data_IF_997519380337
#
_entry.id   IF_997519380337
#
_cell.length_a   1.000
_cell.length_b   1.000
_cell.length_c   1.000
_cell.angle_alpha   90.00
_cell.angle_beta   90.00
_cell.angle_gamma   90.00
#
_symmetry.space_group_name_H-M   'P 1'
#
loop_
_entity.id
_entity.type
_entity.pdbx_description
1 polymer ?
#
# COMPACT_ATOMS: atom_id res chain seq x y z
N UNK A 1 -8.56 3.05 -37.90
CA UNK A 1 -7.77 2.43 -37.20
C UNK A 1 -7.85 0.77 -37.76
N UNK A 2 -9.28 0.23 -37.04
CA UNK A 2 -9.23 -1.06 -37.27
C UNK A 2 -10.07 -1.53 -38.45
N UNK A 3 -10.63 -0.54 -39.66
CA UNK A 3 -11.02 -0.64 -40.77
C UNK A 3 -10.01 -1.10 -41.59
N UNK A 4 -8.72 -0.10 -41.67
CA UNK A 4 -7.63 -0.34 -42.68
C UNK A 4 -6.45 -1.25 -41.94
N UNK A 5 -6.52 -2.21 -40.75
CA UNK A 5 -6.15 -3.14 -40.14
C UNK A 5 -6.69 -4.68 -40.78
N UNK A 6 -7.92 -4.17 -40.60
CA UNK A 6 -8.71 -5.36 -41.43
C UNK A 6 -8.75 -5.03 -43.02
N UNK A 7 -8.44 -4.76 -44.00
CA UNK A 7 -7.62 -4.14 -45.53
C UNK A 7 -6.69 -5.10 -45.32
N UNK A 8 -6.34 -4.92 -44.66
CA UNK A 8 -4.30 -5.41 -44.28
C UNK A 8 -4.54 -6.92 -44.24
N UNK A 9 -5.39 -7.54 -42.84
CA UNK A 9 -5.18 -8.89 -42.98
C UNK A 9 -6.00 -9.70 -43.91
N UNK A 10 -7.24 -8.85 -44.33
CA UNK A 10 -7.80 -9.53 -45.98
C UNK A 10 -7.21 -9.32 -47.08
N UNK A 11 -5.77 -8.86 -46.88
CA UNK A 11 -4.70 -8.80 -48.20
C UNK A 11 -5.09 -7.92 -48.95
N UNK A 12 -6.29 -7.02 -48.97
CA UNK A 12 -7.07 -5.93 -49.47
C UNK A 12 -5.85 -4.41 -49.69
N UNK A 13 -4.73 -4.31 -49.11
CA UNK A 13 -4.26 -3.71 -48.77
C UNK A 13 -3.07 -4.41 -48.77
N UNK A 14 -1.67 -3.73 -49.58
CA UNK A 14 -0.60 -4.25 -49.33
C UNK A 14 0.70 -3.26 -48.85
N UNK A 15 1.38 -3.68 -47.34
CA UNK A 15 2.11 -2.57 -47.01
C UNK A 15 3.60 -2.65 -47.83
N UNK A 16 4.27 -3.25 -48.66
CA UNK A 16 5.65 -4.05 -49.33
C UNK A 16 5.68 -2.76 -49.99
N UNK A 17 5.11 -2.34 -50.67
CA UNK A 17 5.53 -0.48 -51.60
C UNK A 17 6.09 0.36 -50.23
N UNK A 18 5.94 0.37 -49.02
CA UNK A 18 6.29 1.19 -48.34
C UNK A 18 7.39 0.69 -47.41
N UNK A 19 7.68 -0.03 -46.86
CA UNK A 19 8.76 -1.28 -45.93
C UNK A 19 9.90 -0.78 -46.98
N UNK A 20 10.95 -0.08 -46.88
CA UNK A 20 12.21 -0.19 -46.83
C UNK A 20 13.33 -0.73 -46.50
N UNK A 21 13.23 -1.16 -45.38
CA UNK A 21 13.75 -2.17 -44.14
C UNK A 21 13.28 -2.41 -43.49
N UNK A 22 13.76 -3.64 -43.36
CA UNK A 22 13.22 -4.90 -42.32
C UNK A 22 14.30 -5.19 -41.06
N UNK A 23 14.37 -5.23 -39.95
CA UNK A 23 15.53 -5.77 -38.70
C UNK A 23 14.48 -6.41 -38.21
N UNK A 24 15.37 -7.56 -37.68
CA UNK A 24 15.08 -8.81 -36.53
C UNK A 24 14.99 -7.72 -35.35
N UNK A 25 13.66 -7.83 -34.35
CA UNK A 25 13.90 -7.00 -33.33
C UNK A 25 15.28 -7.01 -32.65
N UNK A 26 15.72 -7.97 -32.23
CA UNK A 26 17.43 -7.81 -31.57
C UNK A 26 18.34 -6.96 -32.10
N UNK A 27 17.95 -6.55 -33.94
CA UNK A 27 19.04 -5.31 -34.68
C UNK A 27 18.13 -4.25 -34.35
N UNK A 28 17.45 -3.88 -33.02
CA UNK A 28 16.45 -2.44 -33.41
C UNK A 28 17.47 -1.40 -33.06
N UNK A 29 18.31 -1.16 -32.19
CA UNK A 29 19.05 -0.21 -31.89
C UNK A 29 19.95 -0.09 -33.59
N UNK A 30 20.05 -0.62 -34.64
CA UNK A 30 20.64 -0.10 -35.66
C UNK A 30 19.30 0.31 -36.60
N UNK A 31 18.12 -0.21 -36.59
CA UNK A 31 16.69 0.58 -37.06
C UNK A 31 16.84 1.80 -36.51
N UNK A 32 16.80 2.11 -35.31
CA UNK A 32 16.98 3.53 -34.65
C UNK A 32 17.71 4.76 -35.15
N UNK A 33 19.10 3.83 -35.86
CA UNK A 33 20.57 4.80 -36.09
C UNK A 33 20.33 5.35 -37.71
N UNK A 34 19.37 4.10 -38.33
CA UNK A 34 19.28 4.90 -39.85
C UNK A 34 17.68 6.10 -39.79
N UNK A 35 17.25 5.92 -39.06
CA UNK A 35 16.17 7.13 -38.18
C UNK A 35 16.74 8.42 -38.00
N UNK A 36 17.94 7.97 -37.11
CA UNK A 36 18.74 9.48 -36.83
C UNK A 36 20.03 9.84 -37.55
N UNK A 37 20.20 8.67 -38.71
CA UNK A 37 21.09 9.59 -39.91
C UNK A 37 20.24 10.08 -40.93
N UNK A 38 18.96 10.55 -40.65
CA UNK A 38 18.17 10.70 -41.95
C UNK A 38 18.50 10.30 -43.14
N UNK A 39 18.74 8.71 -43.60
CA UNK A 39 18.57 8.42 -44.76
C UNK A 39 17.50 7.96 -45.18
N UNK A 40 17.57 8.11 -46.67
CA UNK A 40 15.88 8.27 -47.05
C UNK A 40 15.04 6.47 -47.12
N UNK A 41 13.62 6.46 -45.95
CA UNK A 41 13.28 5.64 -45.71
C UNK A 41 11.58 5.71 -46.01
N UNK A 42 10.74 4.78 -46.23
CA UNK A 42 9.53 5.53 -46.54
C UNK A 42 8.93 4.53 -44.84
N UNK A 43 9.16 3.20 -44.69
CA UNK A 43 8.86 2.24 -43.70
C UNK A 43 9.63 1.25 -43.32
N UNK A 44 10.03 1.38 -41.65
CA UNK A 44 10.51 0.56 -41.21
C UNK A 44 10.22 -0.40 -40.22
N UNK A 45 10.23 -2.06 -40.78
CA UNK A 45 9.45 -3.31 -39.60
C UNK A 45 10.20 -3.89 -39.40
N UNK A 46 9.89 -3.85 -37.84
CA UNK A 46 10.68 -4.75 -36.68
C UNK A 46 9.59 -5.89 -37.25
N UNK A 47 10.60 -7.27 -37.59
CA UNK A 47 10.18 -8.59 -37.64
C UNK A 47 10.56 -9.10 -36.04
N UNK A 48 9.34 -9.73 -35.41
CA UNK A 48 9.31 -10.68 -34.40
C UNK A 48 9.11 -11.73 -34.39
N UNK A 49 9.74 -12.70 -33.80
CA UNK A 49 9.72 -14.34 -33.73
C UNK A 49 8.76 -14.30 -32.98
N UNK A 50 7.23 -14.78 -33.55
CA UNK A 50 5.93 -15.29 -33.75
C UNK A 50 6.27 -16.23 -32.35
N UNK A 51 7.10 -17.23 -32.92
CA UNK A 51 7.32 -18.90 -32.81
C UNK A 51 7.91 -19.05 -31.17
N UNK A 52 8.90 -17.71 -31.33
CA UNK A 52 9.18 -17.61 -29.55
C UNK A 52 8.60 -17.73 -28.87
N UNK A 53 8.44 -19.00 -27.52
CA UNK A 53 8.11 -18.99 -26.28
C UNK A 53 8.34 -17.67 -25.76
N UNK A 54 7.66 -16.67 -25.21
CA UNK A 54 8.10 -15.85 -23.98
C UNK A 54 8.17 -16.73 -23.02
N UNK A 55 9.39 -15.99 -22.22
CA UNK A 55 9.70 -16.16 -20.71
C UNK A 55 8.76 -14.93 -19.91
N UNK A 56 8.47 -15.09 -19.66
CA UNK A 56 7.35 -14.08 -18.48
C UNK A 56 8.24 -14.11 -17.30
N UNK A 57 9.55 -14.50 -17.17
CA UNK A 57 10.21 -14.58 -15.70
C UNK A 57 12.39 -14.40 -16.22
N UNK A 58 12.85 -13.22 -16.05
CA UNK A 58 14.25 -12.70 -16.19
C UNK A 58 15.33 -12.71 -15.07
N UNK A 59 16.31 -13.42 -15.61
CA UNK A 59 17.26 -14.00 -14.45
C UNK A 59 17.89 -12.66 -14.75
N UNK A 60 18.20 -12.01 -13.01
CA UNK A 60 19.41 -10.68 -13.37
C UNK A 60 20.29 -10.95 -12.76
N UNK A 61 20.59 -12.31 -11.63
CA UNK A 61 21.68 -12.59 -11.22
C UNK A 61 22.01 -14.34 -11.47
N UNK A 62 22.99 -14.93 -11.53
CA UNK A 62 23.03 -16.21 -11.82
C UNK A 62 22.61 -16.80 -10.57
N UNK A 63 21.72 -17.87 -10.73
CA UNK A 63 21.48 -18.48 -8.92
C UNK A 63 22.65 -19.05 -8.55
N UNK A 64 23.17 -18.56 -7.75
CA UNK A 64 23.90 -19.28 -6.73
C UNK A 64 23.26 -20.69 -6.53
N UNK A 65 24.88 -21.38 -6.52
CA UNK A 65 24.31 -22.92 -6.05
C UNK A 65 22.99 -23.02 -4.83
N UNK A 66 22.02 -23.69 -5.15
CA UNK A 66 20.83 -23.83 -4.23
C UNK A 66 21.68 -25.26 -3.49
N UNK A 67 22.16 -24.31 -1.99
CA UNK A 67 22.37 -24.66 -0.89
C UNK A 67 20.50 -24.86 -0.66
N UNK A 68 20.82 -26.31 0.27
CA UNK A 68 19.70 -26.50 1.33
C UNK A 68 19.66 -25.35 2.25
N UNK A 69 18.96 -24.79 2.43
CA UNK A 69 18.17 -23.93 3.02
C UNK A 69 19.30 -24.26 4.55
N UNK A 70 20.24 -23.36 4.62
CA UNK A 70 20.76 -23.46 6.34
C UNK A 70 19.91 -22.91 7.15
N UNK A 71 19.26 -23.43 7.81
CA UNK A 71 18.70 -23.56 9.54
C UNK A 71 18.25 -21.85 9.92
N UNK A 72 18.99 -20.67 9.10
CA UNK A 72 19.00 -19.50 9.38
C UNK A 72 17.96 -18.52 8.67
N UNK A 73 16.87 -18.33 9.50
CA UNK A 73 15.61 -17.89 9.48
C UNK A 73 15.84 -16.48 9.11
N UNK A 74 16.72 -16.28 7.82
CA UNK A 74 16.75 -14.56 6.89
C UNK A 74 15.49 -14.69 6.06
N UNK A 75 15.32 -13.50 6.34
CA UNK A 75 13.88 -12.91 5.34
C UNK A 75 14.79 -13.22 4.14
N UNK A 76 14.02 -14.43 2.66
CA UNK A 76 14.09 -13.95 1.67
C UNK A 76 12.64 -13.14 0.79
N UNK A 77 12.56 -11.97 0.66
CA UNK A 77 11.45 -11.38 0.21
C UNK A 77 10.98 -11.69 -1.46
N UNK A 78 10.00 -11.88 -2.01
CA UNK A 78 9.16 -11.53 -2.94
C UNK A 78 8.27 -10.16 -2.82
N UNK A 79 8.61 -9.39 -3.72
CA UNK A 79 7.70 -8.38 -4.01
C UNK A 79 7.15 -8.33 -5.62
N UNK A 80 5.24 -8.16 -4.59
CA UNK A 80 4.40 -8.12 -6.22
C UNK A 80 3.75 -6.85 -5.66
N UNK A 81 4.09 -5.98 -7.31
CA UNK A 81 3.65 -4.58 -7.08
C UNK A 81 4.95 -3.56 -7.66
N UNK A 82 5.12 -2.89 -8.18
CA UNK A 82 6.83 -2.18 -8.48
C UNK A 82 5.75 -0.84 -8.85
N UNK A 83 4.36 -0.11 -8.12
CA UNK A 83 3.81 1.25 -8.73
C UNK A 83 4.75 2.55 -7.91
N UNK A 84 4.21 3.39 -8.04
CA UNK A 84 4.76 4.17 -7.32
C UNK A 84 5.16 4.23 -5.82
N UNK A 85 4.32 3.71 -5.14
CA UNK A 85 4.49 3.66 -4.20
C UNK A 85 5.27 2.84 -3.80
N UNK A 86 5.45 1.69 -4.75
CA UNK A 86 6.87 0.45 -4.24
C UNK A 86 8.02 1.45 -4.55
N UNK A 87 8.17 1.93 -5.88
CA UNK A 87 9.81 2.58 -5.97
C UNK A 87 9.54 3.88 -5.30
N UNK A 88 9.04 4.87 -4.80
CA UNK A 88 8.93 6.01 -4.12
C UNK A 88 9.39 5.81 -2.65
N UNK A 89 8.83 5.08 -2.15
CA UNK A 89 8.76 5.03 -0.46
C UNK A 89 9.05 3.41 -0.10
N UNK A 90 8.57 2.19 -0.58
CA UNK A 90 8.86 1.32 -0.43
C UNK A 90 10.32 0.26 -0.49
N UNK A 91 11.02 0.49 -1.99
CA UNK A 91 12.15 -0.16 -2.29
C UNK A 91 13.41 1.10 -1.42
N UNK A 92 13.45 2.64 -1.16
CA UNK A 92 14.06 3.31 -0.87
C UNK A 92 14.28 2.51 0.50
N UNK A 93 12.80 2.67 1.04
CA UNK A 93 13.41 2.27 2.64
C UNK A 93 13.83 1.07 3.23
N UNK A 94 13.37 0.14 1.91
CA UNK A 94 13.86 -1.57 2.42
C UNK A 94 15.31 -1.54 1.92
N UNK A 95 16.13 -0.61 0.92
CA UNK A 95 17.34 -0.39 0.74
C UNK A 95 18.30 -0.24 1.44
N UNK A 96 17.65 0.33 2.89
CA UNK A 96 18.40 0.80 4.10
C UNK A 96 18.41 -0.37 5.03
N UNK A 97 18.05 -1.32 5.02
CA UNK A 97 17.69 -2.55 5.93
C UNK A 97 18.56 -3.84 5.31
N UNK A 98 19.41 -4.29 6.14
CA UNK A 98 20.47 -5.27 5.71
C UNK A 98 19.56 -6.80 6.63
N UNK A 99 20.04 -7.56 6.29
CA UNK A 99 19.71 -8.78 6.35
C UNK A 99 18.77 -9.48 6.13
N UNK A 100 17.95 -9.43 5.02
CA UNK A 100 17.04 -9.41 3.65
C UNK A 100 17.56 -9.47 2.19
N UNK A 101 17.32 -10.95 2.05
CA UNK A 101 17.47 -11.48 0.47
C UNK A 101 16.44 -10.94 -0.16
N UNK A 102 16.46 -10.17 -1.31
CA UNK A 102 15.34 -9.87 -2.33
C UNK A 102 15.83 -10.70 -3.52
N UNK A 103 14.30 -11.22 -3.65
CA UNK A 103 14.48 -12.68 -4.70
C UNK A 103 13.46 -12.05 -6.16
N UNK A 104 12.68 -12.50 -5.44
CA UNK A 104 11.93 -11.85 -6.75
C UNK A 104 11.12 -10.49 -6.57
N UNK A 105 10.68 -10.03 -8.06
CA UNK A 105 9.85 -8.70 -8.08
C UNK A 105 9.00 -8.95 -9.44
N UNK A 106 7.80 -8.62 -8.85
CA UNK A 106 6.62 -8.88 -9.99
C UNK A 106 6.10 -7.42 -10.05
N UNK A 107 5.62 -7.08 -11.28
CA UNK A 107 4.64 -6.27 -11.90
C UNK A 107 4.55 -6.27 -13.20
N UNK A 108 3.45 -6.13 -13.77
CA UNK A 108 2.42 -5.94 -14.72
C UNK A 108 3.55 -5.62 -16.01
N UNK A 109 3.92 -4.60 -16.01
CA UNK A 109 4.53 -3.92 -16.99
C UNK A 109 6.15 -4.35 -16.85
N UNK A 110 6.35 -5.42 -17.91
CA UNK A 110 7.65 -5.86 -17.72
C UNK A 110 9.00 -4.67 -17.98
N UNK A 111 9.14 -3.75 -18.66
CA UNK A 111 10.49 -3.14 -18.77
C UNK A 111 10.57 -1.91 -17.89
N UNK A 112 9.40 -1.48 -17.15
CA UNK A 112 9.83 -0.71 -15.62
C UNK A 112 10.26 -1.89 -14.49
N UNK A 113 10.05 -3.29 -14.49
CA UNK A 113 10.06 -4.25 -13.34
C UNK A 113 11.31 -4.90 -14.05
N UNK A 114 12.03 -4.43 -14.69
CA UNK A 114 13.73 -5.58 -14.86
C UNK A 114 14.37 -4.58 -14.22
N UNK A 115 13.87 -3.03 -14.86
CA UNK A 115 15.28 -1.62 -14.65
C UNK A 115 15.20 -1.21 -13.13
N UNK A 116 13.95 -1.56 -12.06
CA UNK A 116 13.44 -1.65 -10.77
C UNK A 116 14.23 -2.59 -10.29
N UNK A 117 14.19 -4.08 -10.45
CA UNK A 117 14.87 -5.15 -10.02
C UNK A 117 16.32 -4.80 -10.11
N UNK A 118 17.22 -4.71 -11.12
CA UNK A 118 18.43 -3.87 -11.50
C UNK A 118 18.84 -3.36 -10.44
N UNK A 119 18.03 -2.37 -10.58
CA UNK A 119 18.49 -1.27 -9.37
C UNK A 119 18.44 -1.52 -8.06
N UNK A 120 17.37 -2.21 -7.56
CA UNK A 120 17.73 -2.68 -5.99
C UNK A 120 18.20 -3.88 -5.47
N UNK A 121 18.73 -4.80 -6.71
CA UNK A 121 19.15 -6.07 -6.51
C UNK A 121 18.66 -7.29 -6.36
N UNK A 122 17.13 -7.41 -7.09
CA UNK A 122 16.56 -8.62 -7.31
C UNK A 122 17.22 -9.49 -7.74
N UNK A 123 17.18 -10.98 -7.44
CA UNK A 123 17.28 -12.15 -8.58
C UNK A 123 16.66 -12.13 -9.81
N UNK A 124 15.86 -11.93 -9.63
CA UNK A 124 15.17 -12.26 -11.12
C UNK A 124 13.69 -11.12 -11.03
N UNK A 125 13.06 -11.18 -11.69
CA UNK A 125 11.69 -10.32 -12.25
C UNK A 125 10.72 -11.05 -12.47
N UNK A 126 9.27 -10.82 -12.82
CA UNK A 126 8.49 -11.47 -13.75
C UNK A 126 7.25 -10.64 -13.71
N UNK A 127 6.14 -10.93 -14.88
CA UNK A 127 5.22 -10.52 -14.68
C UNK A 127 3.97 -11.41 -14.18
N UNK A 128 4.48 -12.49 -13.80
CA UNK A 128 3.67 -13.47 -13.28
C UNK A 128 4.43 -14.27 -11.54
N UNK A 129 3.08 -13.02 -11.04
CA UNK A 129 3.36 -13.28 -9.61
C UNK A 129 3.39 -13.84 -8.78
N UNK A 130 2.82 -15.51 -9.62
CA UNK A 130 2.44 -17.01 -9.22
C UNK A 130 4.66 -17.48 -8.69
N UNK A 131 4.86 -16.98 -9.83
CA UNK A 131 5.94 -17.63 -9.95
C UNK A 131 7.22 -16.82 -8.52
N UNK A 132 6.60 -15.97 -7.96
CA UNK A 132 6.81 -15.20 -6.70
C UNK A 132 6.17 -16.29 -5.51
N UNK A 133 4.93 -16.74 -5.59
CA UNK A 133 4.28 -17.37 -4.72
C UNK A 133 4.49 -18.70 -4.20
N UNK A 134 5.19 -19.61 -5.60
CA UNK A 134 5.22 -21.20 -5.87
C UNK A 134 6.65 -21.01 -5.77
N UNK A 135 7.59 -20.07 -5.16
CA UNK A 135 9.17 -20.14 -4.99
C UNK A 135 9.57 -20.67 -4.22
N UNK A 136 10.41 -21.92 -3.72
CA UNK A 136 10.18 -22.51 -2.30
C UNK A 136 11.20 -21.21 -1.81
N UNK A 137 12.02 -20.79 -1.93
CA UNK A 137 12.82 -20.07 -1.30
C UNK A 137 12.65 -19.00 -0.50
N UNK A 138 11.00 -18.27 -1.33
CA UNK A 138 10.58 -17.14 -1.02
C UNK A 138 9.85 -17.54 0.30
N UNK A 139 10.00 -17.23 1.54
CA UNK A 139 9.08 -16.86 2.89
C UNK A 139 8.83 -16.18 3.41
N UNK A 140 8.58 -14.68 2.31
CA UNK A 140 7.65 -13.48 2.96
C UNK A 140 7.79 -12.67 1.97
N UNK A 141 6.17 -12.02 1.53
CA UNK A 141 6.15 -11.21 0.40
C UNK A 141 5.57 -9.70 0.93
N UNK A 142 5.50 -8.61 0.14
CA UNK A 142 5.29 -7.72 0.28
C UNK A 142 4.47 -7.81 -1.37
N UNK A 143 3.21 -7.21 -0.79
CA UNK A 143 1.85 -6.67 -1.41
C UNK A 143 1.95 -5.63 -1.51
N UNK A 144 1.90 -5.01 -3.30
CA UNK A 144 1.98 -3.67 -3.33
C UNK A 144 1.35 -3.16 -4.42
N UNK A 145 0.33 -3.57 -4.69
CA UNK A 145 -1.07 -3.62 -5.81
C UNK A 145 -1.60 -2.50 -5.74
N UNK A 146 -2.86 -2.35 -6.66
CA UNK A 146 -3.67 -2.25 -6.37
C UNK A 146 -4.28 -2.74 -5.62
N UNK A 147 -5.57 -1.87 -4.56
CA UNK A 147 -6.18 -2.53 -3.32
C UNK A 147 -7.40 -3.38 -3.82
N UNK A 148 -7.90 -3.35 -5.11
CA UNK A 148 -8.70 -4.65 -5.35
C UNK A 148 -8.21 -6.17 -5.65
N UNK A 149 -7.12 -6.07 -5.55
CA UNK A 149 -5.94 -7.25 -5.49
C UNK A 149 -5.62 -7.97 -4.29
N UNK A 150 -5.26 -6.77 -2.79
CA UNK A 150 -5.09 -7.48 -2.02
C UNK A 150 -5.51 -8.74 -1.30
N UNK A 151 -6.85 -8.65 -1.39
CA UNK A 151 -7.18 -10.27 -0.97
C UNK A 151 -7.23 -11.13 -1.30
N UNK A 152 -7.01 -11.22 -2.46
CA UNK A 152 -6.86 -11.83 -3.50
C UNK A 152 -5.61 -12.76 -3.20
N UNK A 153 -4.73 -11.81 -3.64
CA UNK A 153 -3.11 -12.03 -3.14
C UNK A 153 -2.65 -12.51 -2.30
N UNK A 154 -3.18 -11.68 -1.02
CA UNK A 154 -3.32 -12.06 0.63
C UNK A 154 -3.35 -13.86 0.46
N UNK A 155 -4.73 -14.08 -0.04
CA UNK A 155 -5.01 -15.31 0.20
C UNK A 155 -4.29 -16.81 -0.16
N UNK A 156 -3.61 -16.19 -1.49
CA UNK A 156 -2.84 -17.18 -2.10
C UNK A 156 -1.59 -17.28 -1.85
N UNK A 157 -1.36 -16.39 -1.42
CA UNK A 157 0.11 -15.68 -0.25
C UNK A 157 -0.05 -17.01 0.85
N UNK A 158 -0.98 -17.15 1.45
CA UNK A 158 -1.15 -17.83 2.95
C UNK A 158 -1.46 -19.29 2.38
N UNK A 159 -2.21 -19.35 1.66
CA UNK A 159 -1.67 -20.86 0.58
C UNK A 159 -0.57 -21.60 -0.33
N UNK A 160 0.37 -20.52 -0.31
CA UNK A 160 1.78 -20.96 -0.05
C UNK A 160 2.49 -20.69 0.78
N UNK A 161 1.99 -20.42 1.53
CA UNK A 161 2.64 -20.56 3.63
C UNK A 161 3.60 -19.76 3.48
N UNK A 162 3.43 -18.32 2.71
CA UNK A 162 4.34 -17.12 2.73
C UNK A 162 3.62 -16.31 4.06
N UNK A 163 4.62 -15.72 4.57
CA UNK A 163 4.21 -14.33 5.95
C UNK A 163 4.28 -13.38 5.00
N UNK A 164 2.94 -12.61 5.36
CA UNK A 164 2.30 -11.56 4.23
C UNK A 164 2.92 -9.77 4.90
N UNK A 165 3.01 -8.67 4.10
CA UNK A 165 3.03 -7.46 4.68
C UNK A 165 2.07 -7.01 3.18
N UNK A 166 1.19 -6.74 3.57
CA UNK A 166 0.15 -5.83 2.85
C UNK A 166 0.10 -4.66 2.69
N UNK A 167 0.11 -3.58 1.63
CA UNK A 167 -0.40 -2.17 1.81
C UNK A 167 -1.67 -2.20 1.87
N UNK A 168 -1.80 -1.03 3.13
CA UNK A 168 -3.45 -0.54 3.23
C UNK A 168 -4.36 -0.39 2.02
N UNK A 169 -5.95 -0.49 2.04
CA UNK A 169 -6.32 -1.15 3.07
C UNK A 169 -5.96 -3.05 2.81
N UNK A 170 -6.39 -3.37 4.27
CA UNK A 170 -6.63 -5.02 4.15
C UNK A 170 -7.32 -5.49 2.97
N UNK A 171 -8.75 -5.10 2.66
CA UNK A 171 -9.70 -5.55 2.34
C UNK A 171 -11.07 -4.17 1.92
N UNK A 172 -11.57 -4.08 0.76
CA UNK A 172 -12.35 -3.12 0.10
C UNK A 172 -13.88 -3.47 0.81
N UNK A 173 -14.30 -4.88 1.47
CA UNK A 173 -15.58 -5.07 1.81
C UNK A 173 -15.51 -6.13 2.80
N UNK A 174 -16.42 -6.60 3.69
CA UNK A 174 -16.47 -7.61 4.68
C UNK A 174 -16.28 -8.91 4.16
N UNK A 175 -16.52 -9.15 2.99
CA UNK A 175 -17.10 -10.42 2.15
C UNK A 175 -15.38 -10.89 1.92
N UNK A 176 -14.11 -9.88 1.41
CA UNK A 176 -12.89 -9.85 1.41
C UNK A 176 -12.25 -10.36 2.88
N UNK A 177 -12.85 -8.88 3.56
CA UNK A 177 -11.88 -9.45 5.10
C UNK A 177 -12.44 -11.40 5.49
N UNK A 178 -13.41 -10.87 5.24
CA UNK A 178 -14.08 -12.74 6.40
C UNK A 178 -13.30 -13.78 5.18
N UNK A 179 -13.12 -13.78 4.21
CA UNK A 179 -11.89 -14.47 3.54
C UNK A 179 -10.88 -14.61 3.41
N UNK A 180 -10.04 -13.25 3.86
CA UNK A 180 -8.95 -13.37 4.38
C UNK A 180 -8.79 -14.03 5.54
N UNK A 181 -9.55 -13.76 6.90
CA UNK A 181 -9.74 -14.46 8.14
C UNK A 181 -9.56 -15.67 7.96
N UNK A 182 -10.60 -16.26 7.25
CA UNK A 182 -10.47 -18.01 7.09
C UNK A 182 -9.29 -18.31 6.22
N UNK A 183 -9.01 -17.79 5.12
CA UNK A 183 -7.35 -18.36 5.10
C UNK A 183 -6.42 -18.29 6.20
N UNK A 184 -6.13 -17.08 6.59
CA UNK A 184 -5.23 -17.08 7.57
C UNK A 184 -5.34 -18.74 8.69
N UNK A 185 -6.20 -18.40 8.55
CA UNK A 185 -7.04 -19.13 10.07
C UNK A 185 -6.70 -21.37 9.31
N UNK A 186 -6.80 -21.42 8.32
CA UNK A 186 -6.83 -22.47 7.35
C UNK A 186 -5.24 -22.49 7.02
N UNK A 187 -4.57 -21.76 6.96
CA UNK A 187 -2.59 -21.67 6.71
C UNK A 187 -1.47 -21.77 7.33
N UNK A 188 -2.23 -21.14 8.36
CA UNK A 188 -1.31 -20.38 9.38
C UNK A 188 -0.46 -18.99 8.34
N UNK A 189 1.01 -18.56 8.76
CA UNK A 189 1.30 -17.51 8.66
C UNK A 189 1.01 -16.32 9.71
N UNK A 190 1.77 -15.49 9.24
CA UNK A 190 1.34 -13.58 9.91
C UNK A 190 1.00 -12.90 8.66
N UNK A 191 -0.03 -11.82 8.86
CA UNK A 191 0.13 -10.84 7.97
C UNK A 191 0.12 -9.49 8.98
N UNK A 192 0.71 -8.29 7.93
CA UNK A 192 0.93 -7.12 8.77
C UNK A 192 0.14 -6.56 7.24
N UNK A 193 -0.16 -5.18 8.04
CA UNK A 193 -1.30 -4.58 7.13
C UNK A 193 -0.07 -3.17 7.07
N UNK A 194 0.00 -2.57 6.07
CA UNK A 194 0.92 -1.40 5.48
C UNK A 194 0.76 -0.19 6.51
N UNK A 195 0.17 -0.38 8.18
CA UNK A 195 -0.42 0.93 8.69
C UNK A 195 1.10 1.57 9.47
N UNK A 196 1.92 2.13 8.49
CA UNK A 196 3.00 2.74 8.81
C UNK A 196 2.87 3.62 10.05
N UNK A 197 1.97 4.55 10.51
CA UNK A 197 1.90 5.53 11.16
C UNK A 197 2.08 4.64 12.59
N UNK A 198 1.78 4.16 12.97
CA UNK A 198 2.23 3.05 14.64
C UNK A 198 3.30 2.53 14.63
N UNK A 199 4.22 2.85 14.06
CA UNK A 199 5.77 2.53 13.96
C UNK A 199 6.72 3.85 13.83
N UNK A 200 5.82 5.16 13.51
CA UNK A 200 6.69 6.30 13.73
C UNK A 200 7.27 6.66 14.94
N UNK A 201 8.77 7.13 14.85
CA UNK A 201 9.36 7.27 16.08
C UNK A 201 8.42 8.25 17.17
N UNK A 202 7.79 9.00 16.57
CA UNK A 202 6.83 10.06 17.24
C UNK A 202 5.83 9.51 17.93
N UNK A 203 4.99 8.91 17.02
CA UNK A 203 3.79 7.79 17.37
C UNK A 203 4.24 6.90 18.73
N UNK A 204 5.53 6.25 18.46
CA UNK A 204 5.81 5.45 19.65
C UNK A 204 6.05 6.54 21.01
N UNK A 205 6.77 7.09 20.86
CA UNK A 205 6.48 8.30 22.29
C UNK A 205 5.76 8.48 22.55
N UNK A 206 4.06 8.72 21.62
CA UNK A 206 3.60 9.53 22.14
C UNK A 206 2.33 8.68 22.83
N UNK A 207 2.35 6.96 22.41
CA UNK A 207 2.46 5.97 23.22
C UNK A 207 2.88 5.79 24.28
N UNK A 208 3.25 5.77 24.61
CA UNK A 208 4.79 5.65 25.94
C UNK A 208 4.50 6.68 26.88
N UNK A 209 4.04 7.67 26.58
CA UNK A 209 3.87 8.45 27.09
C UNK A 209 2.12 8.83 27.70
N UNK A 210 1.24 7.98 27.05
CA UNK A 210 0.27 7.68 27.61
C UNK A 210 0.35 5.91 28.33
N UNK A 211 1.39 5.44 28.62
CA UNK A 211 1.20 4.08 28.50
C UNK A 211 0.66 3.36 30.16
N UNK A 212 0.98 4.54 31.25
CA UNK A 212 0.44 4.26 32.52
C UNK A 212 -1.01 4.73 32.75
N UNK A 213 -2.09 5.53 31.88
CA UNK A 213 -3.02 6.08 32.02
C UNK A 213 -3.70 5.24 33.10
N UNK A 214 -4.93 6.14 33.58
CA UNK A 214 -6.10 5.50 34.55
C UNK A 214 -7.52 6.03 33.78
N UNK A 215 -7.56 7.14 33.34
CA UNK A 215 -8.43 7.23 32.55
C UNK A 215 -8.38 6.75 31.28
N UNK A 216 -9.96 6.52 30.78
CA UNK A 216 -10.25 6.44 29.37
C UNK A 216 -9.76 8.26 28.75
N UNK A 217 -9.51 7.31 27.35
CA UNK A 217 -9.16 8.80 26.44
C UNK A 217 -10.07 9.35 25.87
N UNK A 218 -9.96 10.66 25.55
CA UNK A 218 -10.53 11.27 24.32
C UNK A 218 -9.46 11.91 23.08
N UNK A 219 -9.59 11.93 21.70
CA UNK A 219 -8.87 11.62 20.96
C UNK A 219 -9.44 12.45 19.73
N UNK A 220 -8.62 13.41 19.11
CA UNK A 220 -9.16 14.23 17.92
C UNK A 220 -7.88 13.94 16.83
N UNK A 221 -8.30 13.99 16.06
CA UNK A 221 -7.44 13.70 14.39
C UNK A 221 -7.82 14.29 13.04
N UNK A 222 -7.40 15.67 12.85
CA UNK A 222 -7.78 16.16 11.92
C UNK A 222 -7.04 15.94 10.67
N UNK A 223 -8.02 15.59 9.54
CA UNK A 223 -6.92 15.40 8.00
C UNK A 223 -7.74 16.64 7.08
N UNK A 224 -6.77 17.56 6.89
CA UNK A 224 -6.87 18.35 5.51
C UNK A 224 -5.95 17.90 4.46
N UNK A 225 -7.00 17.03 3.56
CA UNK A 225 -6.16 16.21 2.59
C UNK A 225 -6.30 16.80 1.25
N UNK A 226 -5.40 17.32 0.25
CA UNK A 226 -5.53 17.55 -0.85
C UNK A 226 -6.58 16.87 -1.82
N UNK A 227 -7.73 17.55 -2.66
CA UNK A 227 -8.50 17.45 -3.72
C UNK A 227 -7.84 16.73 -4.57
N UNK A 228 -8.29 15.71 -5.36
CA UNK A 228 -7.47 14.82 -6.55
C UNK A 228 -8.45 14.70 -7.51
N UNK A 229 -8.70 14.53 -8.72
CA UNK A 229 -8.99 14.65 -9.99
C UNK A 229 -10.32 13.41 -9.41
N UNK A 230 -11.56 13.73 -10.20
CA UNK A 230 -12.54 13.09 -10.31
C UNK A 230 -12.21 11.68 -10.42
N UNK A 231 -11.36 11.70 -11.50
CA UNK A 231 -11.43 10.36 -12.70
C UNK A 231 -10.56 9.29 -11.92
N UNK A 232 -9.39 9.92 -10.83
CA UNK A 232 -8.75 8.88 -10.21
C UNK A 232 -9.77 7.65 -9.75
N UNK A 233 -8.59 6.83 -10.12
CA UNK A 233 -9.00 5.24 -9.12
C UNK A 233 -9.17 5.12 -8.01
N UNK A 234 -9.56 5.61 -7.19
CA UNK A 234 -9.56 5.99 -5.75
C UNK A 234 -11.27 6.04 -5.55
N UNK A 235 -11.94 6.41 -6.29
CA UNK A 235 -13.48 6.77 -6.81
C UNK A 235 -14.03 5.47 -7.71
N UNK A 236 -13.05 4.82 -8.30
CA UNK A 236 -13.10 3.80 -8.91
C UNK A 236 -14.32 2.57 -8.29
N UNK A 237 -15.51 1.94 -8.03
CA UNK A 237 -16.10 1.58 -6.91
C UNK A 237 -15.15 -0.20 -7.09
N UNK A 238 -14.93 -0.77 -7.80
CA UNK A 238 -13.80 -2.12 -8.23
C UNK A 238 -12.74 -2.03 -7.76
N UNK A 239 -12.06 -0.32 -7.62
CA UNK A 239 -10.60 -0.15 -7.48
C UNK A 239 -10.48 0.38 -5.67
N UNK A 240 -11.11 1.27 -5.59
CA UNK A 240 -11.07 2.06 -4.30
C UNK A 240 -12.25 2.75 -3.35
N UNK A 241 -13.11 2.43 -3.92
CA UNK A 241 -14.36 2.70 -3.10
C UNK A 241 -14.67 4.45 -2.66
N UNK A 242 -14.11 4.38 -1.90
CA UNK A 242 -13.45 5.46 -0.90
C UNK A 242 -12.25 5.89 -0.40
N UNK A 243 -12.07 7.25 -0.54
CA UNK A 243 -11.31 7.79 0.51
C UNK A 243 -11.25 7.62 2.29
N UNK A 244 -12.50 6.96 2.24
CA UNK A 244 -12.46 6.29 3.70
C UNK A 244 -12.09 5.27 4.10
N UNK A 245 -12.28 3.81 2.64
CA UNK A 245 -11.33 2.70 3.30
C UNK A 245 -10.01 2.87 2.73
N UNK A 246 -10.00 3.55 1.71
CA UNK A 246 -8.13 3.84 1.30
C UNK A 246 -7.55 4.76 1.69
N UNK A 247 -7.74 5.95 2.60
CA UNK A 247 -7.24 6.56 3.49
C UNK A 247 -7.35 7.13 4.76
N UNK A 248 -8.47 6.87 5.50
CA UNK A 248 -9.21 6.95 6.61
C UNK A 248 -8.47 5.71 7.31
N UNK A 249 -8.52 4.76 6.88
CA UNK A 249 -8.31 3.31 7.57
C UNK A 249 -6.60 3.70 8.31
N UNK A 250 -5.87 4.49 7.70
CA UNK A 250 -4.48 5.14 8.41
C UNK A 250 -4.28 5.80 9.97
N UNK A 251 -5.80 6.70 9.81
CA UNK A 251 -5.62 7.30 11.19
C UNK A 251 -6.54 6.71 12.15
N UNK A 252 -7.88 5.83 11.12
CA UNK A 252 -8.37 5.03 12.17
C UNK A 252 -7.46 4.13 13.48
N UNK A 253 -6.46 3.51 12.67
CA UNK A 253 -5.33 2.78 13.12
C UNK A 253 -4.61 3.44 13.84
N UNK A 254 -4.20 4.34 13.56
CA UNK A 254 -3.07 5.13 14.74
C UNK A 254 -4.17 5.80 15.94
N UNK A 255 -5.17 6.57 15.66
CA UNK A 255 -6.27 6.09 17.28
C UNK A 255 -6.07 4.78 17.99
N UNK A 256 -6.24 3.88 17.28
CA UNK A 256 -6.65 2.74 17.90
C UNK A 256 -5.33 2.43 18.97
N UNK A 257 -3.74 2.31 17.77
CA UNK A 257 -2.62 2.13 18.80
C UNK A 257 -2.48 3.15 19.86
N UNK A 258 -2.27 4.51 19.29
CA UNK A 258 -2.53 5.60 20.85
C UNK A 258 -3.38 4.88 22.34
N UNK A 259 -4.37 4.53 21.72
CA UNK A 259 -5.31 4.58 22.67
C UNK A 259 -4.98 2.96 23.21
N UNK A 260 -4.83 2.38 22.32
CA UNK A 260 -4.71 1.11 23.12
C UNK A 260 -5.61 0.14 23.68
N UNK A 261 -6.81 0.72 22.60
CA UNK A 261 -7.81 -0.28 23.01
C UNK A 261 -8.40 -1.15 21.45
N UNK A 262 -9.72 -2.09 21.79
CA UNK A 262 -10.62 -2.10 20.30
C UNK A 262 -11.57 -1.48 20.21
N UNK A 263 -11.50 -0.70 18.93
CA UNK A 263 -13.10 -0.22 18.76
C UNK A 263 -14.04 -1.25 18.85
N UNK A 264 -15.32 -0.52 19.21
CA UNK A 264 -16.38 -1.26 19.48
C UNK A 264 -17.81 -0.38 18.39
N UNK A 265 -17.60 0.77 18.47
CA UNK A 265 -18.72 1.49 17.85
C UNK A 265 -17.90 2.66 16.74
N UNK A 266 -18.65 2.71 15.78
CA UNK A 266 -18.51 3.56 14.82
C UNK A 266 -19.67 4.52 14.25
N UNK A 267 -19.22 6.08 14.32
CA UNK A 267 -20.67 6.39 13.86
C UNK A 267 -19.80 8.10 13.03
N UNK A 268 -20.54 7.78 11.51
CA UNK A 268 -19.75 8.42 10.59
C UNK A 268 -20.48 9.64 9.77
N UNK A 269 -20.60 10.65 9.92
CA UNK A 269 -21.54 11.79 9.20
C UNK A 269 -20.72 12.58 7.71
N UNK A 270 -21.15 12.35 6.42
CA UNK A 270 -20.82 13.55 5.35
C UNK A 270 -20.87 14.77 5.69
N UNK A 271 -20.62 15.69 5.22
CA UNK A 271 -21.05 17.13 4.58
C UNK A 271 -22.10 16.98 3.66
N UNK A 272 -23.47 17.78 4.43
CA UNK A 272 -24.59 17.91 3.53
C UNK A 272 -24.39 19.09 2.03
N UNK A 273 -23.97 19.17 1.20
CA UNK A 273 -23.77 20.54 0.55
C UNK A 273 -25.19 20.85 -0.46
N UNK A 274 -25.14 22.07 -0.94
CA UNK A 274 -26.49 21.96 -1.89
C UNK A 274 -26.10 21.65 -3.49
N UNK A 275 -24.95 21.36 -3.49
CA UNK A 275 -24.37 20.78 -5.33
C UNK A 275 -23.82 19.94 -4.76
N UNK A 276 -24.42 18.49 -5.01
CA UNK A 276 -23.54 17.33 -5.06
C UNK A 276 -22.35 16.48 -5.62
N UNK A 277 -21.12 16.59 -4.63
CA UNK A 277 -20.12 16.09 -5.78
C UNK A 277 -19.43 14.97 -5.20
N UNK A 278 -18.57 14.18 -5.89
CA UNK A 278 -18.13 13.26 -5.55
C UNK A 278 -16.97 13.50 -4.30
N UNK A 279 -16.91 14.59 -4.42
CA UNK A 279 -15.99 15.00 -2.83
C UNK A 279 -16.93 15.33 -1.37
N UNK A 280 -18.27 15.42 -1.70
CA UNK A 280 -19.10 15.31 -0.47
C UNK A 280 -18.93 14.01 0.27
N UNK A 281 -18.64 12.83 -0.46
CA UNK A 281 -18.37 11.60 0.30
C UNK A 281 -17.30 11.84 1.13
N UNK A 282 -16.63 12.29 0.78
CA UNK A 282 -14.80 12.25 1.31
C UNK A 282 -15.13 13.12 2.35
N UNK A 283 -15.64 14.17 2.55
CA UNK A 283 -15.37 15.53 3.98
C UNK A 283 -16.69 15.21 4.97
N UNK A 284 -15.92 14.25 5.92
CA UNK A 284 -16.32 13.58 6.69
C UNK A 284 -15.97 14.13 8.46
N UNK A 285 -17.23 13.66 9.39
CA UNK A 285 -16.89 13.70 10.71
C UNK A 285 -17.35 11.71 11.16
N UNK A 286 -16.10 11.06 11.54
CA UNK A 286 -16.44 10.15 12.04
C UNK A 286 -15.87 9.65 13.66
N UNK A 287 -16.63 9.38 14.62
CA UNK A 287 -16.68 9.63 15.77
C UNK A 287 -16.81 7.29 16.13
N UNK A 288 -15.40 7.11 17.04
CA UNK A 288 -15.40 5.95 17.42
C UNK A 288 -15.14 5.62 18.75
N UNK A 289 -16.14 4.83 19.30
CA UNK A 289 -15.89 4.35 20.71
C UNK A 289 -15.32 3.30 20.74
N UNK A 290 -14.27 2.79 21.92
CA UNK A 290 -13.26 2.14 22.12
C UNK A 290 -13.96 1.17 23.64
N UNK A 291 -13.14 -0.11 23.63
CA UNK A 291 -13.83 -1.08 24.95
C UNK A 291 -13.39 -0.40 26.46
N UNK A 292 -12.25 0.06 26.17
CA UNK A 292 -11.94 1.24 27.58
C UNK A 292 -13.02 2.03 27.68
N UNK A 293 -13.74 2.39 26.88
CA UNK A 293 -14.67 3.51 27.34
C UNK A 293 -13.76 4.59 26.86
N UNK A 294 -12.48 4.62 26.05
CA UNK A 294 -12.43 6.33 25.34
C UNK A 294 -13.36 6.25 23.54
N UNK A 295 -12.91 7.32 23.39
CA UNK A 295 -14.00 7.68 22.25
C UNK A 295 -12.54 8.71 21.47
N UNK A 296 -12.62 8.18 19.86
CA UNK A 296 -11.89 9.56 19.25
C UNK A 296 -12.89 9.74 17.94
N UNK A 297 -12.60 11.01 17.57
CA UNK A 297 -13.19 11.54 16.31
C UNK A 297 -11.95 12.13 15.75
N UNK A 298 -12.47 11.37 14.42
CA UNK A 298 -11.58 11.90 13.03
C UNK A 298 -12.18 12.80 12.11
N UNK A 299 -11.59 13.95 11.95
CA UNK A 299 -12.19 15.21 10.69
C UNK A 299 -11.41 14.77 9.33
N UNK A 300 -12.11 14.04 8.56
CA UNK A 300 -11.70 14.82 7.55
C UNK A 300 -11.64 15.46 6.14
N UNK A 301 -11.30 16.23 5.67
CA UNK A 301 -12.01 17.10 4.64
C UNK A 301 -10.78 17.47 3.62
N UNK A 302 -11.64 17.88 2.50
CA UNK A 302 -11.11 18.54 0.83
C UNK A 302 -10.56 20.01 1.04
N UNK A 303 -11.63 20.47 1.63
CA UNK A 303 -11.48 21.77 1.53
C UNK A 303 -10.95 23.15 2.55
N UNK A 304 -9.91 22.31 3.03
CA UNK A 304 -8.82 23.71 3.80
C UNK A 304 -7.57 23.67 3.02
N UNK A 305 -6.95 25.23 2.83
CA UNK A 305 -5.86 25.15 2.19
C UNK A 305 -4.80 24.58 2.85
N UNK A 306 -3.83 24.63 1.53
CA UNK A 306 -2.52 23.29 1.65
C UNK A 306 -1.76 24.08 2.87
N UNK A 307 -1.55 25.09 3.52
CA UNK A 307 -0.43 26.13 4.41
C UNK A 307 -0.78 25.29 5.25
N UNK A 308 -2.13 25.15 5.83
CA UNK A 308 -2.38 24.13 7.70
C UNK A 308 -2.09 23.25 7.14
N UNK A 309 -1.12 22.48 8.11
CA UNK A 309 -1.09 21.24 7.89
C UNK A 309 -2.06 20.08 7.96
N UNK A 310 -1.29 18.87 7.25
CA UNK A 310 -2.24 17.49 6.89
C UNK A 310 -2.88 17.07 7.68
N UNK A 311 -2.00 16.76 8.54
CA UNK A 311 -2.37 15.85 9.92
C UNK A 311 -2.24 16.36 11.32
N UNK A 312 -2.88 16.59 12.28
CA UNK A 312 -2.77 17.19 13.69
C UNK A 312 -3.85 16.06 14.44
N UNK A 313 -3.22 15.59 15.77
CA UNK A 313 -4.26 14.47 16.35
C UNK A 313 -3.57 15.11 17.56
N UNK A 314 -4.14 14.81 18.39
CA UNK A 314 -4.49 15.42 20.15
C UNK A 314 -5.29 14.26 20.83
N UNK A 315 -4.71 13.88 21.69
CA UNK A 315 -4.98 12.93 22.85
C UNK A 315 -4.82 13.65 24.51
N UNK A 316 -5.82 13.14 25.05
CA UNK A 316 -5.89 13.67 26.43
C UNK A 316 -6.65 12.58 27.55
N UNK A 317 -6.02 12.10 28.66
CA UNK A 317 -6.63 11.37 29.23
C UNK A 317 -5.48 11.86 30.98
N UNK A 318 -5.79 11.79 31.90
CA UNK A 318 -5.24 12.11 33.65
C UNK A 318 -4.13 13.18 33.35
N UNK A 319 -4.99 14.32 32.71
CA UNK A 319 -4.04 15.48 32.78
C UNK A 319 -3.03 16.02 31.59
N UNK A 320 -2.85 14.55 31.29
CA UNK A 320 -1.63 14.29 30.15
C UNK A 320 -2.41 14.94 28.66
N UNK A 321 -2.00 16.10 28.15
CA UNK A 321 -2.33 16.06 26.46
C UNK A 321 -0.96 15.70 25.81
N UNK A 322 -0.62 14.97 24.85
CA UNK A 322 -0.01 14.72 23.52
C UNK A 322 -0.77 14.71 21.90
N UNK A 323 -0.11 16.06 21.39
CA UNK A 323 -0.07 16.32 20.44
C UNK A 323 0.77 15.77 19.09
N UNK A 324 0.00 15.49 17.93
CA UNK A 324 1.15 15.29 16.65
C UNK A 324 1.06 15.81 15.64
N UNK A 325 1.81 16.34 14.88
CA UNK A 325 1.04 17.38 13.59
C UNK A 325 2.32 17.08 12.57
N UNK A 326 2.14 15.81 11.42
CA UNK A 326 2.27 15.90 10.35
C UNK A 326 3.53 14.56 11.01
N UNK A 327 3.51 13.99 12.10
CA UNK A 327 4.80 13.50 12.18
C UNK A 327 6.03 13.53 11.82
N UNK A 328 6.17 15.23 12.20
CA UNK A 328 7.24 16.31 12.29
C UNK A 328 7.54 16.85 13.70
N UNK A 329 6.34 17.28 14.21
CA UNK A 329 5.93 17.82 15.92
C UNK A 329 5.42 17.01 16.82
N UNK A 330 5.89 16.68 17.98
CA UNK A 330 5.13 16.16 18.64
C UNK A 330 5.45 16.80 19.82
N UNK A 331 4.24 17.51 20.87
CA UNK A 331 4.14 17.90 21.60
C UNK A 331 3.33 17.57 23.66
N UNK A 332 4.42 17.01 24.53
CA UNK A 332 3.44 16.60 25.51
C UNK A 332 3.51 17.17 26.64
N UNK A 333 2.20 17.24 26.96
CA UNK A 333 2.08 18.39 28.17
C UNK A 333 1.57 17.66 29.37
N UNK A 334 2.01 18.00 30.75
CA UNK A 334 1.71 16.85 31.70
C UNK A 334 2.02 18.36 33.04
N UNK A 335 1.07 17.94 33.41
CA UNK A 335 1.74 18.94 35.61
C UNK A 335 2.08 20.69 35.02
N UNK A 336 1.34 21.34 33.87
CA UNK A 336 2.20 22.45 33.40
C UNK A 336 3.61 22.63 32.32
N UNK A 337 4.05 21.33 32.69
CA UNK A 337 5.69 21.21 32.09
C UNK A 337 5.36 20.77 30.53
N UNK A 338 5.53 21.29 29.65
CA UNK A 338 5.77 21.05 28.16
C UNK A 338 7.10 20.49 26.89
N UNK A 339 7.11 19.09 26.62
CA UNK A 339 7.84 18.93 26.00
C UNK A 339 7.61 18.93 24.32
N UNK A 340 8.11 19.70 23.80
CA UNK A 340 8.08 19.62 22.36
C UNK A 340 9.59 19.24 21.32
N UNK A 341 9.59 18.21 20.82
CA UNK A 341 9.89 17.91 19.66
C UNK A 341 10.08 18.56 18.53
N UNK A 342 10.60 18.66 17.44
CA UNK A 342 10.53 18.90 16.11
C UNK A 342 11.38 18.38 15.34
N UNK A 343 10.99 17.91 14.07
CA UNK A 343 12.11 16.97 13.10
C UNK A 343 11.68 17.81 11.92
N UNK A 344 12.53 18.76 12.03
CA UNK A 344 12.88 20.01 10.69
C UNK A 344 12.94 19.22 9.02
N UNK A 345 13.99 17.98 9.01
CA UNK A 345 14.64 18.10 7.64
C UNK A 345 13.92 16.48 7.37
N UNK A 346 13.54 16.07 8.10
CA UNK A 346 12.95 13.91 7.59
C UNK A 346 11.51 14.26 8.36
N UNK A 347 10.30 14.20 7.59
CA UNK A 347 9.15 13.20 7.69
C UNK A 347 9.08 12.04 7.70
N UNK A 348 9.32 11.27 8.91
CA UNK A 348 9.15 9.50 9.02
C UNK A 348 8.12 9.48 9.68
N UNK A 349 7.43 8.75 8.69
CA UNK A 349 6.00 8.03 9.01
C UNK A 349 6.21 6.83 9.27
N UNK A 350 7.23 6.13 9.85
CA UNK A 350 7.17 5.09 10.16
C UNK A 350 7.30 3.53 9.20
N UNK A 351 7.49 3.87 7.74
CA UNK A 351 8.13 3.24 7.21
C UNK A 351 8.80 1.88 7.06
N UNK A 352 10.06 2.93 7.41
CA UNK A 352 11.47 2.11 7.58
C UNK A 352 11.10 1.14 8.71
N UNK A 353 10.92 1.49 9.92
CA UNK A 353 10.53 1.28 11.01
C UNK A 353 9.57 -0.29 10.73
N UNK A 354 8.75 0.05 10.08
CA UNK A 354 7.49 -0.84 9.91
C UNK A 354 8.56 -2.13 9.20
N UNK A 355 8.97 -1.95 7.88
CA UNK A 355 9.63 -3.13 7.38
C UNK A 355 10.55 -3.92 8.28
N UNK A 356 10.98 -3.10 8.88
CA UNK A 356 11.92 -3.61 10.03
C UNK A 356 11.24 -4.44 11.13
N UNK A 357 10.20 -4.37 11.56
CA UNK A 357 9.20 -4.84 12.37
C UNK A 357 8.98 -6.39 11.51
N UNK A 358 8.07 -5.96 10.18
CA UNK A 358 8.20 -7.21 9.41
C UNK A 358 9.41 -8.05 9.50
N UNK A 359 10.28 -7.87 9.27
CA UNK A 359 11.66 -8.72 8.92
C UNK A 359 11.92 -9.46 10.19
N UNK A 360 11.39 -8.68 11.47
CA UNK A 360 11.76 -8.90 12.68
C UNK A 360 10.76 -10.04 13.50
N UNK A 361 9.62 -10.02 12.59
CA UNK A 361 8.49 -11.15 12.71
C UNK A 361 9.11 -12.24 12.13
N UNK A 362 9.44 -12.34 10.70
CA UNK A 362 9.68 -13.28 10.20
C UNK A 362 10.70 -13.97 11.10
N UNK A 363 11.84 -13.51 11.43
CA UNK A 363 13.01 -14.02 11.70
C UNK A 363 12.86 -14.60 13.74
N UNK A 364 11.71 -14.22 14.08
CA UNK A 364 11.75 -14.56 15.33
C UNK A 364 10.07 -15.18 15.81
N UNK A 365 9.10 -15.02 14.79
CA UNK A 365 7.97 -15.43 14.91
C UNK A 365 6.71 -13.79 15.33
N UNK A 366 5.97 -14.07 15.02
CA UNK A 366 4.73 -12.78 15.10
C UNK A 366 4.87 -12.09 16.56
N UNK A 367 4.70 -10.59 16.70
CA UNK A 367 5.09 -9.57 17.64
C UNK A 367 3.34 -9.89 18.28
N UNK A 368 3.28 -8.76 19.14
CA UNK A 368 2.13 -8.30 20.11
C UNK A 368 1.55 -7.62 19.04
N UNK A 369 1.55 -7.27 18.63
CA UNK A 369 0.57 -6.14 17.27
C UNK A 369 -0.51 -8.02 16.51
N UNK A 370 -1.42 -7.79 17.35
CA UNK A 370 -2.26 -8.71 16.54
C UNK A 370 -2.53 -8.51 15.13
N UNK A 371 -2.84 -9.69 14.47
CA UNK A 371 -3.55 -9.53 13.37
C UNK A 371 -5.44 -8.83 13.48
N UNK A 372 -5.82 -9.16 14.91
CA UNK A 372 -7.26 -8.69 15.17
C UNK A 372 -7.11 -7.20 15.62
N UNK A 373 -6.16 -6.44 15.92
CA UNK A 373 -6.28 -5.15 15.94
C UNK A 373 -6.52 -4.93 14.23
N UNK A 374 -5.55 -5.19 13.23
CA UNK A 374 -5.79 -4.82 11.80
C UNK A 374 -7.17 -5.12 11.40
N UNK A 375 -7.60 -6.69 11.22
CA UNK A 375 -9.06 -6.60 11.41
C UNK A 375 -10.26 -5.64 11.57
N UNK A 376 -9.88 -5.25 12.94
CA UNK A 376 -10.72 -4.57 13.85
C UNK A 376 -10.96 -2.72 12.88
N UNK A 377 -9.88 -2.63 12.81
CA UNK A 377 -9.30 -1.37 12.59
C UNK A 377 -9.86 -1.53 11.10
N UNK A 378 -10.04 -2.32 10.24
CA UNK A 378 -10.37 -2.51 8.67
C UNK A 378 -12.27 -2.62 8.85
N UNK A 379 -12.38 -3.21 9.69
CA UNK A 379 -14.00 -3.53 9.92
C UNK A 379 -14.81 -1.87 10.71
N UNK A 380 -13.57 -1.27 11.03
CA UNK A 380 -14.06 -0.03 11.84
C UNK A 380 -14.26 0.63 10.81
N UNK A 381 -12.85 1.02 9.55
CA UNK A 381 -12.95 1.82 8.75
C UNK A 381 -14.37 1.58 7.35
N UNK A 382 -14.66 0.32 6.78
CA UNK A 382 -15.59 -0.34 6.54
C UNK A 382 -16.85 0.19 6.75
N UNK A 383 -17.09 0.25 8.31
CA UNK A 383 -18.67 0.50 8.56
C UNK A 383 -18.52 2.11 8.41
N UNK A 384 -17.66 2.96 8.88
CA UNK A 384 -17.30 4.33 8.91
C UNK A 384 -18.19 4.72 6.90
N UNK A 385 -17.64 3.76 6.19
CA UNK A 385 -17.85 3.91 4.89
C UNK A 385 -19.60 3.53 4.52
N UNK A 386 -19.68 2.44 5.04
CA UNK A 386 -21.36 1.69 4.98
C UNK A 386 -22.20 3.13 4.98
N UNK A 387 -21.94 3.68 6.73
CA UNK A 387 -22.91 4.46 7.28
C UNK A 387 -22.95 6.23 6.28
N UNK A 388 -21.72 6.25 5.65
CA UNK A 388 -21.90 7.31 5.19
C UNK A 388 -22.48 7.89 4.09
N UNK A 389 -22.52 6.46 3.52
CA UNK A 389 -23.26 6.01 1.56
C UNK A 389 -24.68 5.54 2.77
N UNK A 390 -25.18 4.96 3.33
CA UNK A 390 -26.52 4.66 3.79
C UNK A 390 -27.80 6.01 4.49
N UNK A 391 -26.57 6.97 5.26
CA UNK A 391 -27.07 8.10 5.61
C UNK A 391 -27.99 8.28 6.81
N UNK A 392 -27.63 7.08 7.87
CA UNK A 392 -28.84 7.48 8.75
C UNK A 392 -28.12 7.24 10.38
N UNK A 393 -28.19 8.10 11.13
CA UNK A 393 -27.98 8.00 12.46
C UNK A 393 -29.14 6.72 13.16
N UNK A 394 -28.10 5.73 13.51
CA UNK A 394 -29.00 4.00 14.17
C UNK A 394 -29.09 5.17 15.23
N UNK A 395 -30.33 5.36 15.78
CA UNK A 395 -30.85 5.57 17.25
C UNK A 395 -31.19 4.47 17.75
N UNK A 396 -30.24 4.03 19.11
CA UNK A 396 -31.28 3.41 20.08
C UNK A 396 -32.24 4.07 20.98
N UNK A 397 -33.38 3.85 20.94
CA UNK A 397 -33.97 3.90 22.47
C UNK A 397 -33.08 3.24 23.19
#
# INVERSE_FOLDING_TARGET
>A
MQAFLDLISMKKISMEPIITHEYEIEQAPEAYNIIKERKPYLGLVLKYDTDKRIEDKVILKSPGPVSAISESFSPVLGVIGAGIFATSILLPNLSKIKGVKLKGLSAASGLSCESVAKKYGFEYCTSDYHKILSDPEINCVSIVTRNSLHASLVIEALKNKKNVLVEKPLALNEEELNAIIEAKKENGGFIMVGFNRRYSELGVKLKDFFKNRSQSMVAYYRVNAESIPKDHWVYDESEGRSRIITECCHFIDFMQFIIGSSPVEVYARKIESQVKTPEDNENVSITIAFEDGSIGTLIYTTHGDSSVSKEHAEFFADGMVGAITDFKQLKLVKDGKCTQINKRLITEKGHKNELENFFKMVKQGPSKYSFEENVLTTVSTLKAAEHVMSGGPVKLI
#
